data_IF_272836849313
#
_entry.id   IF_272836849313
#
_cell.length_a   1.000
_cell.length_b   1.000
_cell.length_c   1.000
_cell.angle_alpha   90.00
_cell.angle_beta   90.00
_cell.angle_gamma   90.00
#
_symmetry.space_group_name_H-M   'P 1'
#
loop_
_entity.id
_entity.type
_entity.pdbx_description
1 polymer ?
#
# COMPACT_ATOMS: atom_id res chain seq x y z
N UNK A 1 -13.86 4.90 -20.42
CA UNK A 1 -13.73 3.18 -21.02
C UNK A 1 -12.48 2.89 -22.17
N UNK A 2 -11.68 2.91 -22.39
CA UNK A 2 -11.14 2.25 -23.71
C UNK A 2 -11.18 1.04 -23.74
N UNK A 3 -11.63 0.47 -25.57
CA UNK A 3 -12.11 -0.47 -25.54
C UNK A 3 -10.63 -1.20 -26.29
N UNK A 4 -10.10 -2.70 -25.57
CA UNK A 4 -9.34 -3.15 -26.46
C UNK A 4 -9.85 -4.04 -27.10
N UNK A 5 -9.05 -4.29 -28.52
CA UNK A 5 -8.73 -5.07 -29.32
C UNK A 5 -8.19 -5.70 -29.34
N UNK A 6 -8.42 -7.48 -28.72
CA UNK A 6 -7.22 -8.37 -29.17
C UNK A 6 -6.82 -9.15 -30.32
N UNK A 7 -5.82 -8.51 -31.17
CA UNK A 7 -5.58 -9.36 -32.24
C UNK A 7 -4.81 -10.55 -32.44
N UNK A 8 -5.26 -11.51 -32.15
CA UNK A 8 -5.15 -12.97 -32.40
C UNK A 8 -4.24 -12.81 -34.05
N UNK A 9 -3.06 -13.16 -34.18
CA UNK A 9 -2.46 -13.66 -35.70
C UNK A 9 -2.71 -14.95 -35.52
N UNK A 10 -2.55 -15.94 -36.52
CA UNK A 10 -2.34 -17.32 -37.16
C UNK A 10 -0.67 -17.46 -38.07
N UNK A 11 0.23 -17.61 -37.16
CA UNK A 11 1.62 -18.28 -37.93
C UNK A 11 1.76 -19.70 -38.18
N UNK A 12 1.24 -19.98 -39.55
CA UNK A 12 1.76 -21.09 -40.07
C UNK A 12 3.07 -20.95 -40.31
N UNK A 13 4.42 -21.47 -40.00
CA UNK A 13 5.78 -21.74 -40.72
C UNK A 13 5.27 -22.15 -42.10
N UNK A 14 4.85 -21.79 -43.24
CA UNK A 14 5.51 -22.37 -44.84
C UNK A 14 4.96 -20.91 -45.45
N UNK A 15 5.59 -20.48 -46.65
CA UNK A 15 5.74 -20.17 -47.74
C UNK A 15 5.46 -20.74 -48.87
N UNK A 16 4.78 -19.92 -49.84
CA UNK A 16 4.50 -18.41 -50.44
C UNK A 16 3.48 -18.22 -51.17
N UNK A 17 2.57 -17.27 -51.01
CA UNK A 17 1.94 -16.73 -52.67
C UNK A 17 0.81 -15.10 -51.49
N UNK A 18 0.90 -14.50 -52.63
CA UNK A 18 0.22 -12.80 -52.19
C UNK A 18 -1.29 -13.34 -53.15
N UNK A 19 -2.37 -11.96 -52.99
CA UNK A 19 -2.36 -11.13 -52.07
C UNK A 19 -3.63 -10.65 -51.95
N UNK A 20 -3.85 -9.69 -50.43
CA UNK A 20 -4.62 -8.54 -50.37
C UNK A 20 -6.35 -8.88 -50.63
N UNK A 21 -6.97 -8.78 -49.55
CA UNK A 21 -8.26 -7.79 -49.65
C UNK A 21 -9.06 -7.99 -48.44
N UNK A 22 -9.64 -6.59 -47.65
CA UNK A 22 -10.50 -6.52 -46.96
C UNK A 22 -11.68 -7.51 -46.25
N UNK A 23 -11.25 -6.83 -44.83
CA UNK A 23 -12.44 -6.70 -43.46
C UNK A 23 -13.78 -5.91 -44.37
N UNK A 24 -15.28 -6.22 -43.88
CA UNK A 24 -15.84 -5.77 -43.34
C UNK A 24 -16.53 -6.24 -42.00
N UNK A 25 -16.63 -4.46 -41.12
CA UNK A 25 -17.44 -4.43 -40.01
C UNK A 25 -19.10 -5.91 -39.87
N UNK A 26 -19.13 -5.61 -38.18
CA UNK A 26 -20.28 -5.18 -37.45
C UNK A 26 -21.26 -6.34 -37.70
N UNK A 27 -21.77 -7.42 -36.30
CA UNK A 27 -22.75 -7.32 -35.40
C UNK A 27 -24.13 -8.25 -35.59
N UNK A 28 -24.66 -9.04 -34.87
CA UNK A 28 -24.40 -9.57 -34.15
C UNK A 28 -25.99 -10.79 -34.42
N UNK A 29 -26.05 -12.22 -34.63
CA UNK A 29 -27.28 -12.14 -34.23
C UNK A 29 -26.82 -14.12 -33.74
N UNK A 30 -27.59 -14.61 -32.77
CA UNK A 30 -28.09 -15.63 -31.84
C UNK A 30 -28.53 -16.95 -32.74
N UNK A 31 -27.65 -18.07 -32.83
CA UNK A 31 -28.76 -19.26 -32.24
C UNK A 31 -28.11 -20.74 -32.77
N UNK A 32 -28.28 -21.60 -31.87
CA UNK A 32 -28.28 -22.88 -31.53
C UNK A 32 -27.73 -23.61 -32.87
N UNK A 33 -27.20 -24.65 -32.89
CA UNK A 33 -27.14 -26.15 -32.98
C UNK A 33 -26.12 -27.26 -32.83
N UNK A 34 -26.60 -27.97 -32.04
CA UNK A 34 -25.61 -28.77 -31.49
C UNK A 34 -25.09 -29.89 -33.06
N UNK A 35 -23.64 -30.25 -33.04
CA UNK A 35 -23.36 -31.32 -33.64
C UNK A 35 -21.70 -32.10 -33.33
N UNK A 36 -21.85 -33.26 -33.17
CA UNK A 36 -20.91 -34.25 -32.23
C UNK A 36 -20.15 -34.33 -33.54
N UNK A 37 -18.34 -34.53 -32.88
CA UNK A 37 -17.12 -35.42 -33.32
C UNK A 37 -16.29 -34.78 -33.92
N UNK A 38 -15.01 -34.38 -33.12
CA UNK A 38 -13.81 -35.38 -33.53
C UNK A 38 -12.88 -34.61 -32.73
N UNK A 39 -12.19 -35.53 -31.99
CA UNK A 39 -11.08 -35.41 -30.88
C UNK A 39 -9.34 -34.70 -32.31
N UNK A 40 -9.14 -34.02 -32.30
CA UNK A 40 -7.86 -33.42 -32.90
C UNK A 40 -6.82 -33.97 -32.03
N UNK A 41 -5.60 -34.36 -31.95
CA UNK A 41 -4.53 -34.49 -31.04
C UNK A 41 -3.58 -33.50 -31.85
N UNK A 42 -3.97 -32.25 -31.35
CA UNK A 42 -2.59 -31.36 -31.49
C UNK A 42 -2.55 -30.49 -30.28
N UNK A 43 -1.39 -30.66 -29.71
CA UNK A 43 -1.03 -29.21 -28.66
C UNK A 43 -0.75 -27.44 -29.53
N UNK A 44 -1.83 -27.03 -29.47
CA UNK A 44 -1.52 -25.60 -30.03
C UNK A 44 -1.27 -24.70 -28.53
N UNK A 45 0.24 -24.61 -28.42
CA UNK A 45 0.46 -23.42 -27.32
C UNK A 45 0.14 -21.74 -28.03
N UNK A 46 -0.82 -21.11 -27.07
CA UNK A 46 -1.36 -19.74 -27.87
C UNK A 46 -0.51 -18.67 -26.99
N UNK A 47 0.81 -18.50 -27.52
CA UNK A 47 1.34 -17.51 -26.64
C UNK A 47 0.88 -16.19 -27.18
N UNK A 48 0.54 -15.44 -25.79
CA UNK A 48 0.26 -13.82 -26.19
C UNK A 48 1.42 -12.71 -26.00
N UNK A 49 1.92 -12.16 -27.42
CA UNK A 49 3.10 -11.68 -27.02
C UNK A 49 2.84 -10.10 -27.04
N UNK A 50 2.66 -9.26 -25.85
CA UNK A 50 2.38 -8.28 -25.33
C UNK A 50 4.00 -7.35 -26.49
N UNK A 51 3.12 -6.29 -27.30
CA UNK A 51 4.15 -5.31 -28.18
C UNK A 51 4.70 -4.43 -27.54
N UNK A 52 6.21 -4.40 -27.31
CA UNK A 52 7.01 -3.10 -26.92
C UNK A 52 6.54 -2.00 -26.58
N UNK A 53 5.72 -1.37 -27.58
CA UNK A 53 4.81 -0.35 -26.94
C UNK A 53 3.74 -0.09 -26.47
N UNK A 54 3.28 -1.06 -26.15
CA UNK A 54 2.08 -0.95 -25.29
C UNK A 54 2.98 -1.71 -24.08
N UNK A 55 3.99 -2.17 -23.49
CA UNK A 55 4.82 -2.34 -22.33
C UNK A 55 5.69 -0.73 -21.88
N UNK A 56 5.59 -0.07 -23.12
CA UNK A 56 5.78 1.33 -22.58
C UNK A 56 4.93 2.12 -22.25
N UNK A 57 3.53 2.24 -23.12
CA UNK A 57 2.48 3.25 -22.32
C UNK A 57 2.30 2.93 -20.93
N UNK A 58 2.15 0.91 -20.94
CA UNK A 58 1.91 0.63 -19.50
C UNK A 58 2.72 1.58 -18.61
N UNK A 59 4.36 1.48 -19.05
CA UNK A 59 5.31 2.00 -18.18
C UNK A 59 5.50 3.27 -17.91
N UNK A 60 4.98 4.18 -19.10
CA UNK A 60 4.34 5.57 -18.94
C UNK A 60 3.30 5.55 -18.02
N UNK A 61 2.06 5.33 -18.09
CA UNK A 61 0.76 5.21 -17.12
C UNK A 61 1.66 4.78 -15.58
N UNK A 62 2.49 3.74 -15.40
CA UNK A 62 2.82 3.28 -14.02
C UNK A 62 3.98 5.05 -13.64
N UNK A 63 4.57 5.10 -14.73
CA UNK A 63 5.18 6.56 -14.32
C UNK A 63 4.47 8.00 -13.60
N UNK A 64 3.29 8.06 -14.54
CA UNK A 64 2.30 9.00 -14.42
C UNK A 64 1.39 8.68 -12.95
N UNK A 65 1.44 6.72 -12.68
CA UNK A 65 0.76 6.48 -11.89
C UNK A 65 1.69 7.10 -10.79
N UNK A 66 2.88 6.39 -10.52
CA UNK A 66 4.16 6.20 -9.60
C UNK A 66 4.01 8.24 -9.19
N UNK A 67 4.14 9.35 -9.53
CA UNK A 67 3.95 10.94 -9.36
C UNK A 67 2.80 10.75 -8.48
N UNK A 68 1.60 10.37 -8.60
CA UNK A 68 0.29 10.36 -7.72
C UNK A 68 0.27 9.54 -7.40
N UNK A 69 1.16 8.08 -6.47
CA UNK A 69 1.46 7.85 -5.51
C UNK A 69 2.07 8.02 -4.50
N UNK A 70 2.97 8.76 -5.13
CA UNK A 70 4.02 9.24 -4.15
C UNK A 70 3.31 10.74 -3.50
N UNK A 71 2.18 11.13 -4.43
CA UNK A 71 1.86 12.05 -3.56
C UNK A 71 0.44 11.92 -2.46
N UNK A 72 0.27 10.62 -2.89
CA UNK A 72 -0.90 9.92 -1.78
C UNK A 72 0.03 9.35 -1.03
N UNK A 73 1.29 9.05 -0.78
CA UNK A 73 2.45 8.17 0.07
C UNK A 73 2.65 9.21 0.82
N UNK A 74 2.87 10.46 0.69
CA UNK A 74 3.09 11.69 1.26
C UNK A 74 2.08 12.52 2.02
N UNK A 75 0.94 12.16 1.55
CA UNK A 75 -0.30 12.13 2.51
C UNK A 75 -0.48 11.61 3.42
N UNK A 76 -0.44 10.15 3.50
CA UNK A 76 -0.55 9.26 4.41
C UNK A 76 0.97 9.05 5.45
N UNK A 77 2.36 9.94 4.83
CA UNK A 77 2.94 10.06 6.06
C UNK A 77 2.51 10.85 6.77
N UNK A 78 2.22 12.20 6.01
CA UNK A 78 1.78 13.47 6.82
C UNK A 78 0.56 13.09 7.82
N UNK A 79 -0.13 12.23 7.45
CA UNK A 79 -0.60 11.93 8.73
C UNK A 79 -0.68 10.75 9.74
N UNK A 80 0.59 9.90 9.68
CA UNK A 80 1.26 9.13 10.24
C UNK A 80 2.56 8.66 10.55
N UNK A 81 3.42 10.07 10.21
CA UNK A 81 4.79 10.30 10.72
C UNK A 81 5.19 9.59 11.88
N UNK A 82 6.53 9.49 12.09
CA UNK A 82 7.16 8.70 13.44
C UNK A 82 7.79 9.91 13.94
N UNK A 83 8.16 10.59 12.91
CA UNK A 83 8.59 12.13 13.60
C UNK A 83 7.73 13.41 12.64
N UNK A 84 7.77 14.46 13.41
CA UNK A 84 7.77 15.46 13.02
C UNK A 84 8.80 16.57 13.30
N UNK A 85 9.37 17.18 12.70
CA UNK A 85 10.41 17.99 13.10
C UNK A 85 9.94 19.24 12.60
N UNK A 86 10.18 20.16 13.91
CA UNK A 86 9.24 21.66 13.69
C UNK A 86 10.30 22.43 13.38
N UNK A 87 10.42 22.54 12.51
CA UNK A 87 11.65 23.46 12.01
C UNK A 87 11.49 25.26 11.96
N UNK A 88 11.85 25.86 13.38
CA UNK A 88 12.09 27.62 13.22
C UNK A 88 13.20 28.02 12.57
N UNK A 89 12.55 28.54 11.47
CA UNK A 89 13.77 29.75 10.81
C UNK A 89 14.06 31.04 11.12
N UNK A 90 13.31 31.44 12.30
CA UNK A 90 13.41 32.72 12.91
C UNK A 90 13.28 32.34 14.24
N UNK A 91 13.76 33.67 15.27
CA UNK A 91 13.77 33.64 16.44
C UNK A 91 12.28 34.51 17.28
N UNK A 92 11.18 35.17 16.06
CA UNK A 92 10.33 35.40 16.31
C UNK A 92 9.49 35.21 17.53
N UNK A 93 8.93 35.69 18.31
CA UNK A 93 7.91 35.41 19.04
C UNK A 93 6.59 35.14 19.10
N UNK A 94 6.01 35.41 17.69
CA UNK A 94 4.90 35.24 17.08
C UNK A 94 4.53 33.63 16.11
N UNK A 95 6.27 33.19 15.49
CA UNK A 95 6.85 31.47 15.33
C UNK A 95 7.18 30.99 16.29
N UNK A 96 7.53 31.59 17.37
CA UNK A 96 7.99 30.38 18.46
C UNK A 96 6.39 30.17 19.28
N UNK A 97 5.51 30.45 18.94
CA UNK A 97 3.89 31.00 19.74
C UNK A 97 3.54 29.27 18.63
N UNK A 98 3.05 29.68 17.30
CA UNK A 98 2.90 28.55 16.44
C UNK A 98 3.27 27.56 16.47
N UNK A 99 4.91 27.31 16.63
CA UNK A 99 5.45 26.33 16.76
C UNK A 99 5.23 25.49 17.84
N UNK A 100 5.02 26.13 18.85
CA UNK A 100 4.47 25.19 20.58
C UNK A 100 3.40 25.00 20.57
N UNK A 101 1.89 25.60 19.43
CA UNK A 101 1.18 25.14 19.63
C UNK A 101 0.81 23.89 18.80
N UNK A 102 1.60 23.55 17.45
CA UNK A 102 2.22 22.76 16.59
C UNK A 102 2.17 21.23 17.70
N UNK A 103 3.69 21.95 18.35
CA UNK A 103 4.31 21.09 19.35
C UNK A 103 3.05 19.93 19.92
N UNK A 104 2.28 20.94 20.54
CA UNK A 104 1.66 20.70 21.92
C UNK A 104 0.11 19.88 21.67
N UNK A 105 -0.01 19.52 20.48
CA UNK A 105 -0.91 18.69 19.31
C UNK A 105 -0.51 17.49 19.38
N UNK A 106 1.03 17.10 19.34
CA UNK A 106 1.41 15.74 19.19
C UNK A 106 3.42 15.75 19.76
N UNK A 107 3.16 16.17 20.78
CA UNK A 107 4.96 16.32 21.94
C UNK A 107 5.41 15.02 22.02
N UNK A 108 5.02 13.88 21.40
CA UNK A 108 5.79 12.57 21.79
C UNK A 108 6.46 12.20 20.40
N UNK A 109 5.78 12.71 19.28
CA UNK A 109 6.40 12.48 17.88
C UNK A 109 6.82 13.50 17.43
N UNK A 110 6.71 14.81 17.86
CA UNK A 110 7.46 15.92 17.10
C UNK A 110 8.60 16.81 18.23
N UNK A 111 9.65 17.35 17.16
CA UNK A 111 11.24 17.54 18.04
C UNK A 111 11.13 19.46 17.51
N UNK A 112 11.33 19.84 18.11
CA UNK A 112 11.24 21.44 17.82
C UNK A 112 12.89 21.77 17.22
N UNK A 113 13.20 22.07 16.17
CA UNK A 113 14.28 22.42 15.83
C UNK A 113 14.60 23.56 15.11
N UNK A 114 15.77 24.64 15.90
CA UNK A 114 16.44 25.94 15.80
C UNK A 114 16.98 25.63 14.26
N UNK A 115 16.80 26.91 13.29
CA UNK A 115 17.74 27.00 11.86
C UNK A 115 19.36 27.28 12.45
N UNK A 116 19.86 27.27 13.55
CA UNK A 116 21.27 27.26 14.20
C UNK A 116 21.47 25.87 14.00
N UNK A 117 20.54 25.05 14.43
CA UNK A 117 21.17 23.59 14.40
C UNK A 117 21.64 22.94 12.86
N UNK A 118 20.80 23.50 12.26
CA UNK A 118 21.06 23.28 10.09
C UNK A 118 22.53 23.53 10.24
N UNK A 119 23.56 24.12 10.74
CA UNK A 119 24.98 24.61 11.00
C UNK A 119 25.57 23.79 11.74
N UNK A 120 25.02 22.87 12.96
CA UNK A 120 25.83 22.18 13.53
C UNK A 120 24.96 20.92 13.64
N UNK A 121 25.62 20.01 12.86
CA UNK A 121 25.47 18.32 12.59
C UNK A 121 25.14 17.50 14.12
N UNK A 122 25.50 17.82 14.94
CA UNK A 122 25.57 17.19 16.61
C UNK A 122 24.12 17.46 16.94
N UNK A 123 23.65 18.36 16.93
CA UNK A 123 22.22 18.54 17.53
C UNK A 123 21.07 18.52 16.04
N UNK A 124 21.32 17.66 14.82
CA UNK A 124 20.27 17.27 13.83
C UNK A 124 19.96 15.80 14.58
N UNK A 125 18.20 15.37 14.74
CA UNK A 125 17.78 14.18 14.99
C UNK A 125 18.48 13.39 13.29
N UNK A 126 18.23 12.13 13.38
CA UNK A 126 18.11 11.23 12.36
C UNK A 126 17.18 11.46 11.77
N UNK A 127 16.85 11.19 10.17
CA UNK A 127 15.83 11.99 9.44
C UNK A 127 15.94 10.70 8.24
N UNK A 128 14.41 9.74 8.59
CA UNK A 128 13.88 8.65 7.48
C UNK A 128 13.09 9.36 6.70
N UNK A 129 12.11 8.12 6.28
CA UNK A 129 11.22 8.33 5.05
C UNK A 129 10.18 8.55 5.48
N UNK A 130 9.52 8.55 7.15
CA UNK A 130 8.44 8.35 7.93
C UNK A 130 8.37 10.11 8.28
N UNK A 131 9.55 10.49 8.35
CA UNK A 131 9.76 11.86 8.44
C UNK A 131 9.01 12.96 7.96
N UNK A 132 8.35 13.97 8.72
CA UNK A 132 7.68 15.49 8.11
C UNK A 132 8.66 16.42 8.43
N UNK A 133 8.82 17.50 7.84
CA UNK A 133 9.81 18.74 8.07
C UNK A 133 8.72 19.46 8.20
N UNK A 134 7.78 20.42 9.05
CA UNK A 134 7.22 21.35 9.06
C UNK A 134 8.57 22.62 9.52
N UNK A 135 7.97 23.43 8.56
CA UNK A 135 8.63 24.73 8.56
C UNK A 135 8.01 26.21 8.82
N UNK A 136 8.59 26.62 10.11
CA UNK A 136 7.91 27.71 10.71
C UNK A 136 8.50 29.38 10.40
N UNK A 137 8.42 30.22 9.52
CA UNK A 137 9.09 30.89 9.79
C UNK A 137 7.70 32.18 9.65
N UNK A 138 8.58 34.26 9.66
CA UNK A 138 7.80 35.04 9.33
C UNK A 138 7.73 35.44 8.10
N UNK A 139 6.52 35.23 7.28
CA UNK A 139 5.84 35.42 5.83
C UNK A 139 5.84 36.82 5.85
N UNK A 140 6.56 37.34 4.53
CA UNK A 140 5.91 38.78 3.86
C UNK A 140 4.84 38.37 3.51
N UNK A 141 4.15 39.92 3.38
CA UNK A 141 2.94 40.23 3.32
C UNK A 141 2.74 39.93 1.51
N UNK A 142 3.56 39.99 0.95
CA UNK A 142 3.28 39.06 -0.35
C UNK A 142 3.14 37.75 -0.18
N UNK A 143 3.55 36.85 0.41
CA UNK A 143 4.14 35.56 0.71
C UNK A 143 5.73 35.11 -0.18
N UNK A 144 6.29 36.06 -0.27
CA UNK A 144 7.75 35.74 -1.14
C UNK A 144 8.33 35.16 -0.47
N UNK A 145 8.19 35.54 0.42
CA UNK A 145 9.66 34.83 1.45
C UNK A 145 9.07 34.56 2.99
N UNK A 146 9.67 33.28 3.58
CA UNK A 146 10.22 32.92 5.26
C UNK A 146 11.25 33.25 5.57
N UNK A 147 10.78 34.40 6.53
CA UNK A 147 11.98 34.80 7.69
C UNK A 147 13.04 35.56 6.49
N UNK A 148 12.25 36.06 5.82
CA UNK A 148 13.41 36.37 4.35
C UNK A 148 14.11 35.53 3.51
N UNK A 149 13.61 34.59 3.47
CA UNK A 149 14.75 33.34 2.38
C UNK A 149 13.49 33.31 1.32
N UNK A 150 14.40 33.21 0.10
CA UNK A 150 13.45 33.19 -0.98
C UNK A 150 13.21 31.61 -0.99
N UNK A 151 12.01 30.84 -1.57
CA UNK A 151 11.91 29.57 -1.82
C UNK A 151 13.34 28.58 -2.26
N UNK A 152 14.45 29.34 -2.92
CA UNK A 152 15.26 28.49 -3.15
C UNK A 152 16.53 28.80 -1.86
N UNK A 153 16.51 29.69 -1.33
CA UNK A 153 17.28 30.02 -0.55
C UNK A 153 16.78 28.90 0.78
N UNK A 154 15.70 28.72 1.06
CA UNK A 154 15.21 28.06 2.07
C UNK A 154 15.38 26.91 1.76
N UNK A 155 15.16 26.19 0.84
CA UNK A 155 15.53 24.98 -0.24
C UNK A 155 17.50 24.46 0.32
N UNK A 156 18.21 25.23 0.20
CA UNK A 156 19.17 24.92 -0.11
C UNK A 156 19.55 24.69 1.45
N UNK A 157 18.85 25.53 2.59
CA UNK A 157 19.09 25.49 4.17
C UNK A 157 18.66 24.08 4.63
N UNK A 158 17.46 23.81 4.04
CA UNK A 158 16.48 22.44 4.43
C UNK A 158 17.61 21.16 4.17
N UNK A 159 18.24 21.52 2.44
CA UNK A 159 18.91 20.15 2.50
C UNK A 159 20.33 20.11 3.52
N UNK A 160 20.88 20.91 4.15
CA UNK A 160 21.57 20.23 5.17
C UNK A 160 21.33 19.07 6.23
N UNK A 161 20.01 19.08 6.64
CA UNK A 161 19.08 18.48 7.39
C UNK A 161 19.63 16.38 6.63
N UNK A 162 20.02 16.30 5.68
CA UNK A 162 20.85 14.88 4.89
C UNK A 162 19.12 14.26 5.10
N UNK A 163 18.03 15.21 4.70
CA UNK A 163 16.96 14.93 3.81
C UNK A 163 16.84 13.81 2.78
N UNK A 164 18.06 12.95 2.79
CA UNK A 164 17.82 11.80 1.81
C UNK A 164 16.85 10.50 1.95
N UNK A 165 15.95 10.96 3.07
CA UNK A 165 14.84 9.72 3.17
C UNK A 165 13.64 10.73 3.57
N UNK A 166 13.59 11.75 4.02
CA UNK A 166 12.31 12.53 4.49
C UNK A 166 11.41 12.90 2.95
N UNK A 167 10.46 12.28 2.59
CA UNK A 167 8.85 12.44 1.65
C UNK A 167 8.55 13.56 1.73
N UNK A 168 8.25 14.25 2.97
CA UNK A 168 7.21 15.46 2.88
C UNK A 168 7.66 16.32 3.71
N UNK A 169 7.89 17.83 2.93
CA UNK A 169 8.13 19.07 3.72
C UNK A 169 6.66 20.37 3.65
N UNK A 170 6.59 20.22 4.79
CA UNK A 170 5.23 21.37 4.52
C UNK A 170 5.89 22.47 5.57
N UNK A 171 5.12 23.91 5.04
CA UNK A 171 5.34 25.46 4.97
C UNK A 171 3.96 25.92 5.72
N UNK A 172 4.36 26.68 6.91
CA UNK A 172 3.36 26.87 7.87
C UNK A 172 2.71 28.34 7.72
N UNK A 173 1.76 28.10 6.78
CA UNK A 173 1.07 29.88 6.19
C UNK A 173 1.26 29.56 5.01
N UNK A 174 0.97 31.03 4.36
CA UNK A 174 0.09 31.22 2.95
C UNK A 174 1.18 31.60 2.11
N UNK A 175 1.87 31.05 1.16
CA UNK A 175 3.28 31.56 0.03
C UNK A 175 2.67 31.57 -1.04
N UNK A 176 3.55 31.82 -1.71
CA UNK A 176 3.32 32.37 -3.75
C UNK A 176 3.22 31.22 -4.38
N UNK A 177 3.14 30.72 -5.13
CA UNK A 177 3.31 29.75 -6.28
C UNK A 177 4.84 30.10 -6.86
N UNK A 178 5.41 31.16 -6.74
CA UNK A 178 6.74 31.62 -7.22
C UNK A 178 7.96 30.68 -6.06
N UNK A 179 6.98 31.17 -5.22
CA UNK A 179 8.34 30.56 -3.95
C UNK A 179 7.90 29.14 -3.73
N UNK A 180 7.05 28.52 -3.47
CA UNK A 180 6.72 27.14 -3.82
C UNK A 180 7.40 26.61 -5.16
N UNK A 181 7.85 26.78 -6.05
CA UNK A 181 8.08 26.28 -7.39
C UNK A 181 9.67 26.44 -6.82
N UNK A 182 9.88 27.61 -6.51
CA UNK A 182 11.54 27.99 -6.66
C UNK A 182 12.36 26.74 -5.77
N UNK A 183 10.83 26.78 -4.53
CA UNK A 183 11.94 26.32 -3.51
C UNK A 183 11.65 24.49 -3.89
N UNK A 184 11.05 23.90 -4.54
CA UNK A 184 10.76 22.39 -4.98
C UNK A 184 11.82 22.60 -6.11
N UNK A 185 12.32 23.55 -6.57
CA UNK A 185 13.05 23.17 -8.56
C UNK A 185 13.96 22.82 -7.92
N UNK A 186 14.87 23.18 -6.30
CA UNK A 186 16.24 22.81 -5.79
C UNK A 186 16.29 21.49 -5.47
N UNK A 187 15.39 20.94 -4.48
CA UNK A 187 15.31 19.52 -4.72
C UNK A 187 15.51 18.49 -5.92
N UNK A 188 14.77 18.94 -6.54
CA UNK A 188 14.91 18.34 -7.88
C UNK A 188 16.73 18.68 -8.85
N UNK A 189 17.04 19.60 -8.74
CA UNK A 189 18.18 19.35 -9.26
C UNK A 189 18.98 18.64 -8.58
N UNK A 190 18.98 18.55 -7.36
CA UNK A 190 19.46 17.51 -6.59
C UNK A 190 19.31 15.71 -6.40
N UNK A 191 17.78 15.84 -7.73
CA UNK A 191 17.52 14.42 -7.74
C UNK A 191 16.69 14.00 -6.36
N UNK A 192 16.54 14.57 -5.64
CA UNK A 192 15.83 14.23 -4.66
C UNK A 192 14.18 14.32 -4.52
N UNK A 193 13.23 13.98 -4.43
CA UNK A 193 12.14 13.50 -4.24
C UNK A 193 11.40 14.00 -3.48
N UNK A 194 10.93 15.55 -2.84
CA UNK A 194 10.32 15.96 -2.32
C UNK A 194 9.11 16.07 -2.51
N UNK A 195 7.94 16.18 -1.33
CA UNK A 195 6.90 16.74 -1.50
C UNK A 195 6.54 17.68 -0.81
N UNK A 196 6.07 18.97 -1.69
CA UNK A 196 5.73 20.08 -0.51
C UNK A 196 4.12 19.86 0.15
N UNK A 197 3.98 19.76 0.95
CA UNK A 197 2.63 20.28 2.11
C UNK A 197 2.56 21.31 2.07
N UNK A 198 1.27 21.99 1.33
CA UNK A 198 0.88 23.73 1.83
C UNK A 198 -0.77 23.00 2.52
N UNK A 199 -1.43 24.12 3.06
CA UNK A 199 -2.43 24.27 3.91
C UNK A 199 -3.34 25.46 3.20
N UNK A 200 -4.46 25.15 3.07
CA UNK A 200 -5.31 25.63 2.41
C UNK A 200 -6.54 25.57 3.48
N UNK A 201 -7.29 26.57 4.01
CA UNK A 201 -8.21 25.94 5.12
C UNK A 201 -8.20 24.61 5.37
N UNK A 202 -8.77 23.62 5.22
CA UNK A 202 -9.69 22.52 5.99
C UNK A 202 -8.97 21.60 4.87
N UNK A 203 -8.28 21.62 3.87
CA UNK A 203 -7.58 21.08 3.18
C UNK A 203 -6.02 20.79 2.94
N UNK A 204 -5.72 19.78 2.90
CA UNK A 204 -3.89 19.82 2.52
C UNK A 204 -3.62 19.36 1.05
N UNK A 205 -2.72 20.44 0.25
CA UNK A 205 -2.25 20.70 -0.86
C UNK A 205 -0.99 20.02 -1.08
N UNK A 206 -0.54 18.68 -1.79
CA UNK A 206 0.52 18.11 -1.88
C UNK A 206 1.10 18.25 -3.25
N UNK A 207 2.22 19.03 -3.59
CA UNK A 207 2.85 19.29 -4.33
C UNK A 207 3.96 18.89 -4.85
N UNK A 208 4.33 18.17 -6.14
CA UNK A 208 5.47 17.37 -6.74
C UNK A 208 6.07 18.44 -8.03
N UNK A 209 7.22 18.79 -7.53
CA UNK A 209 7.60 18.99 -9.09
C UNK A 209 8.64 17.40 -9.96
N UNK A 210 7.91 16.65 -11.15
CA UNK A 210 7.84 16.37 -11.79
C UNK A 210 9.23 16.62 -13.25
N UNK A 211 9.61 15.22 -13.91
CA UNK A 211 10.08 15.99 -15.31
C UNK A 211 9.80 17.10 -15.93
N UNK A 212 10.42 18.39 -16.75
CA UNK A 212 10.09 19.30 -17.18
C UNK A 212 9.70 19.98 -16.46
N UNK A 213 10.10 20.71 -15.21
CA UNK A 213 9.43 21.67 -14.13
C UNK A 213 7.86 21.61 -13.93
N UNK A 214 7.39 20.17 -14.70
CA UNK A 214 5.65 20.09 -13.97
C UNK A 214 5.42 19.74 -13.20
N UNK A 215 4.21 20.73 -12.01
CA UNK A 215 4.22 20.36 -11.02
C UNK A 215 3.23 19.65 -10.72
N UNK A 216 2.95 18.41 -10.02
CA UNK A 216 1.57 17.59 -9.88
C UNK A 216 1.02 17.75 -8.76
N UNK A 217 -0.79 17.96 -8.61
CA UNK A 217 -0.80 18.42 -7.22
C UNK A 217 -1.90 17.26 -6.63
N UNK A 218 -2.17 16.76 -4.77
CA UNK A 218 -3.08 16.18 -4.64
C UNK A 218 -3.56 17.19 -3.67
N UNK A 219 -4.82 17.24 -3.57
CA UNK A 219 -5.79 17.52 -2.58
C UNK A 219 -6.53 16.42 -1.44
N UNK A 220 -6.55 16.58 -0.37
CA UNK A 220 -7.20 16.05 0.31
C UNK A 220 -7.82 16.55 1.41
N UNK A 221 -8.71 16.60 2.54
CA UNK A 221 -9.06 16.92 4.10
C UNK A 221 -7.89 16.37 4.95
N UNK A 222 -7.95 17.62 5.81
CA UNK A 222 -7.17 17.27 6.89
C UNK A 222 -7.52 16.25 7.57
N UNK A 223 -6.87 15.34 8.29
CA UNK A 223 -7.13 14.13 9.25
C UNK A 223 -6.27 14.43 9.98
N UNK A 224 -7.15 13.66 11.37
CA UNK A 224 -6.12 13.87 12.71
C UNK A 224 -5.15 12.75 12.97
N UNK A 225 -3.94 12.91 13.19
CA UNK A 225 -2.61 12.17 12.73
C UNK A 225 -3.01 10.77 13.37
N UNK A 226 -2.43 9.94 13.03
CA UNK A 226 -2.70 8.53 13.57
C UNK A 226 -1.28 7.76 13.66
N UNK A 227 -0.83 7.86 14.59
CA UNK A 227 0.44 6.69 15.13
C UNK A 227 0.02 5.23 15.03
N UNK A 228 -1.12 4.91 14.46
CA UNK A 228 -0.90 3.22 14.39
C UNK A 228 -0.29 2.79 13.27
N UNK A 229 0.91 3.47 13.17
CA UNK A 229 1.64 2.30 11.94
C UNK A 229 2.83 2.09 13.02
N UNK A 230 2.44 0.66 13.69
CA UNK A 230 2.84 0.08 14.51
C UNK A 230 3.96 -0.73 14.17
N UNK A 231 4.49 -1.02 13.11
CA UNK A 231 5.33 -1.80 12.11
C UNK A 231 6.51 -0.95 11.22
N UNK A 232 7.65 -1.43 12.06
CA UNK A 232 8.74 -0.71 11.11
C UNK A 232 8.86 -1.53 9.42
N UNK A 233 8.11 -2.23 9.02
CA UNK A 233 8.23 -3.08 8.12
C UNK A 233 6.56 -3.91 7.78
N UNK A 234 6.46 -3.83 6.30
CA UNK A 234 4.81 -4.68 5.81
C UNK A 234 5.34 -5.45 4.88
N UNK A 235 5.46 -6.69 5.27
CA UNK A 235 5.28 -8.11 3.83
C UNK A 235 4.27 -7.99 3.10
N UNK A 236 3.71 -7.67 2.22
CA UNK A 236 2.26 -8.03 1.60
C UNK A 236 2.49 -9.88 0.69
N UNK A 237 1.82 -10.77 0.97
CA UNK A 237 1.61 -11.78 0.40
C UNK A 237 0.63 -12.21 -0.44
N UNK A 238 0.23 -12.20 -2.29
CA UNK A 238 -0.69 -12.35 -3.21
C UNK A 238 -0.53 -13.94 -3.11
N UNK A 239 -1.28 -14.31 -2.36
CA UNK A 239 -1.38 -16.25 -2.03
C UNK A 239 -1.80 -16.70 -3.65
N UNK A 240 -2.53 -15.80 -4.36
CA UNK A 240 -3.02 -16.80 -5.62
C UNK A 240 -3.48 -15.16 -7.04
N UNK A 241 -3.07 -16.16 -7.78
CA UNK A 241 -3.22 -14.95 -8.84
C UNK A 241 -4.93 -14.68 -9.27
N UNK A 242 -5.76 -13.92 -8.63
CA UNK A 242 -7.09 -13.47 -8.84
C UNK A 242 -7.18 -11.75 -9.00
N UNK A 243 -7.76 -11.43 -9.51
CA UNK A 243 -7.89 -9.68 -10.02
C UNK A 243 -8.00 -9.55 -8.75
N UNK A 244 -9.11 -9.95 -7.86
CA UNK A 244 -9.95 -9.08 -6.35
C UNK A 244 -8.53 -9.03 -5.64
N UNK A 245 -7.84 -10.20 -5.17
CA UNK A 245 -6.98 -10.47 -4.47
C UNK A 245 -5.53 -9.72 -4.89
N UNK A 246 -4.94 -9.22 -6.31
CA UNK A 246 -4.43 -8.73 -6.39
C UNK A 246 -4.41 -6.98 -6.18
N UNK A 247 -5.71 -6.73 -6.40
CA UNK A 247 -6.62 -5.52 -6.16
C UNK A 247 -6.55 -4.95 -5.14
N UNK A 248 -6.71 -5.97 -3.84
CA UNK A 248 -6.57 -5.80 -2.33
C UNK A 248 -5.85 -6.00 -1.68
N UNK A 249 -4.15 -6.20 -2.12
CA UNK A 249 -2.93 -6.47 -2.28
C UNK A 249 -2.20 -4.74 -2.44
N UNK A 250 -2.62 -4.60 -3.19
CA UNK A 250 -2.13 -3.22 -3.71
C UNK A 250 -2.90 -2.57 -3.11
N UNK A 251 -3.95 -2.20 -3.00
CA UNK A 251 -4.46 -1.20 -1.94
C UNK A 251 -4.00 -1.20 -0.66
N UNK A 252 -3.74 -2.78 0.03
CA UNK A 252 -3.02 -2.28 1.44
C UNK A 252 -1.39 -1.68 1.07
N UNK A 253 -0.55 -2.46 0.52
CA UNK A 253 0.81 -2.04 -0.27
C UNK A 253 0.48 -0.09 -0.10
N UNK A 254 -0.33 0.28 -1.27
CA UNK A 254 -0.38 2.33 -1.36
C UNK A 254 -0.85 2.52 0.26
N UNK A 255 -1.44 2.27 0.94
CA UNK A 255 -2.05 2.63 2.63
C UNK A 255 -0.26 2.70 3.48
N UNK A 256 0.88 2.09 2.44
CA UNK A 256 1.73 2.36 3.72
C UNK A 256 3.22 1.91 2.42
N UNK A 257 3.55 2.65 1.61
CA UNK A 257 4.30 2.26 0.25
C UNK A 257 5.75 2.70 1.14
N UNK A 258 5.76 3.35 1.43
CA UNK A 258 7.24 3.43 2.45
C UNK A 258 7.82 2.65 3.08
N UNK A 259 7.12 1.60 3.65
CA UNK A 259 7.47 0.51 4.76
C UNK A 259 6.66 -0.59 4.37
N UNK A 260 6.21 -0.57 2.94
CA UNK A 260 5.41 -2.25 2.62
C UNK A 260 6.39 -2.76 1.15
N UNK A 261 6.29 -4.17 1.29
CA UNK A 261 6.98 -4.64 0.02
C UNK A 261 6.13 -5.87 -0.60
N UNK A 262 5.56 -5.90 -1.92
CA UNK A 262 4.91 -6.64 -2.41
C UNK A 262 5.42 -8.06 -2.70
N UNK A 263 4.79 -9.51 -2.53
CA UNK A 263 5.27 -10.39 -2.67
C UNK A 263 4.65 -11.41 -3.49
N UNK A 264 4.71 -12.09 -4.15
CA UNK A 264 3.67 -13.02 -5.06
C UNK A 264 4.45 -14.91 -4.61
N UNK A 265 3.09 -15.71 -4.51
CA UNK A 265 3.99 -16.75 -4.77
C UNK A 265 4.85 -17.68 -5.97
N UNK A 266 5.85 -18.20 -6.31
CA UNK A 266 6.25 -18.56 -7.29
C UNK A 266 6.06 -20.38 -7.53
N UNK A 267 5.94 -20.88 -8.29
CA UNK A 267 5.70 -22.51 -8.80
C UNK A 267 6.11 -23.48 -7.53
N UNK A 268 7.05 -22.69 -6.19
CA UNK A 268 7.48 -23.73 -5.52
C UNK A 268 6.63 -22.72 -4.03
N UNK A 269 5.95 -22.30 -4.12
CA UNK A 269 5.40 -21.94 -3.28
C UNK A 269 6.21 -20.78 -2.59
N UNK A 270 7.27 -20.23 -3.07
CA UNK A 270 8.84 -19.30 -2.22
C UNK A 270 8.15 -17.90 -2.79
N UNK A 271 8.12 -17.08 -2.10
CA UNK A 271 7.84 -15.23 -1.89
C UNK A 271 8.97 -14.92 -3.09
N UNK A 272 8.21 -14.74 -3.80
CA UNK A 272 8.92 -13.75 -5.00
C UNK A 272 8.74 -12.18 -5.01
N UNK A 273 9.47 -11.35 -4.58
CA UNK A 273 9.56 -10.08 -4.83
C UNK A 273 8.91 -9.26 -5.56
N UNK A 274 7.94 -8.46 -6.11
CA UNK A 274 7.11 -8.06 -7.14
C UNK A 274 7.16 -6.27 -7.08
N UNK A 275 7.36 -5.61 -5.75
CA UNK A 275 6.99 -4.26 -6.06
C UNK A 275 7.65 -4.03 -4.31
N UNK A 276 8.29 -2.60 -4.57
CA UNK A 276 8.74 -2.17 -2.72
C UNK A 276 9.93 -2.67 -2.43
N UNK A 277 10.59 -2.16 -1.34
CA UNK A 277 12.45 -2.99 -1.29
C UNK A 277 12.49 -4.32 -0.50
N UNK A 278 13.30 -5.09 -0.90
CA UNK A 278 13.37 -6.32 -0.04
C UNK A 278 13.74 -6.38 1.53
N UNK A 279 13.09 -5.41 2.34
CA UNK A 279 12.90 -5.52 3.48
C UNK A 279 13.06 -6.88 4.11
N UNK A 280 13.83 -7.33 5.50
CA UNK A 280 13.47 -8.87 6.30
C UNK A 280 12.09 -8.08 6.76
N UNK A 281 11.38 -9.24 7.08
CA UNK A 281 10.57 -9.24 8.56
C UNK A 281 11.65 -9.22 9.92
N UNK A 282 11.44 -7.84 10.61
CA UNK A 282 12.02 -8.47 12.08
C UNK A 282 10.60 -8.09 13.35
N UNK A 283 11.18 -8.44 14.38
CA UNK A 283 10.51 -8.37 15.27
C UNK A 283 9.68 -8.00 15.46
N UNK A 284 9.83 -6.25 14.85
CA UNK A 284 8.50 -5.53 15.17
C UNK A 284 7.65 -5.68 13.32
N UNK A 285 7.77 -6.06 12.44
CA UNK A 285 7.44 -6.55 11.25
C UNK A 285 5.83 -7.07 11.10
N UNK A 286 5.20 -6.82 10.13
CA UNK A 286 4.17 -7.42 9.68
C UNK A 286 4.25 -8.17 8.84
N UNK A 287 3.68 -9.21 8.49
CA UNK A 287 3.32 -10.06 7.67
C UNK A 287 2.17 -10.28 7.47
N UNK A 288 1.28 -9.62 5.85
CA UNK A 288 -0.30 -9.29 5.11
C UNK A 288 -0.27 -10.61 3.86
N UNK A 289 -0.76 -12.31 4.76
CA UNK A 289 -1.51 -13.02 3.59
C UNK A 289 -2.93 -12.27 3.09
N UNK A 290 -2.48 -12.43 1.80
CA UNK A 290 -3.64 -11.57 0.88
C UNK A 290 -4.47 -13.28 0.01
N UNK A 291 -5.88 -13.13 0.50
CA UNK A 291 -6.16 -14.36 -0.45
C UNK A 291 -7.35 -14.74 0.03
N UNK A 292 -8.66 -15.04 -1.46
CA UNK A 292 -9.95 -15.70 -0.44
C UNK A 292 -9.81 -16.51 0.94
N UNK A 293 -10.70 -16.21 1.58
CA UNK A 293 -10.36 -17.48 2.70
C UNK A 293 -12.14 -18.49 2.31
N UNK A 294 -11.95 -19.53 2.57
CA UNK A 294 -12.61 -20.59 2.44
C UNK A 294 -12.94 -21.68 3.97
N UNK A 295 -14.15 -21.33 4.61
CA UNK A 295 -14.46 -22.14 6.19
C UNK A 295 -15.63 -23.38 5.09
N UNK A 296 -15.37 -24.95 5.24
CA UNK A 296 -16.84 -25.97 4.55
C UNK A 296 -15.91 -27.14 5.58
N UNK A 297 -17.09 -28.23 4.79
CA UNK A 297 -17.20 -29.38 5.63
C UNK A 297 -15.53 -30.23 5.25
N UNK A 298 -15.00 -29.45 4.65
CA UNK A 298 -13.20 -30.16 4.06
C UNK A 298 -12.56 -28.94 5.44
N UNK A 299 -12.65 -28.36 6.37
CA UNK A 299 -12.01 -27.41 7.08
C UNK A 299 -11.71 -26.27 6.18
N UNK A 300 -11.00 -25.29 7.03
CA UNK A 300 -10.78 -23.97 6.28
C UNK A 300 -9.31 -23.79 5.60
N UNK A 301 -8.96 -23.25 4.34
CA UNK A 301 -8.26 -22.50 3.72
C UNK A 301 -8.33 -21.10 3.40
N UNK A 302 -6.98 -20.84 3.35
CA UNK A 302 -6.67 -19.34 2.53
C UNK A 302 -6.08 -19.24 1.23
N UNK A 303 -6.67 -19.28 0.20
CA UNK A 303 -6.24 -18.97 -1.55
C UNK A 303 -6.21 -20.64 -1.86
N UNK A 304 -6.84 -21.88 -1.17
CA UNK A 304 -6.85 -22.84 -1.23
C UNK A 304 -5.73 -23.93 -0.37
N UNK A 305 -4.64 -23.09 0.19
CA UNK A 305 -3.53 -23.44 1.17
C UNK A 305 -4.57 -23.75 2.59
N UNK A 306 -4.25 -25.11 3.11
CA UNK A 306 -4.81 -25.85 4.71
C UNK A 306 -3.29 -24.88 5.63
N UNK A 307 -3.62 -24.64 7.27
CA UNK A 307 -3.15 -24.29 8.07
C UNK A 307 -1.52 -25.02 7.83
N UNK A 308 -1.85 -26.30 7.34
CA UNK A 308 0.40 -26.62 7.51
C UNK A 308 0.70 -26.26 6.41
N UNK A 309 0.11 -25.98 4.98
CA UNK A 309 0.95 -25.47 3.93
C UNK A 309 0.85 -23.73 4.34
N UNK A 310 0.09 -23.15 4.75
CA UNK A 310 0.60 -21.94 5.40
C UNK A 310 1.53 -21.52 6.09
N UNK A 311 2.06 -22.40 7.26
CA UNK A 311 2.87 -22.30 8.10
C UNK A 311 4.44 -22.47 7.37
N UNK A 312 4.32 -23.45 6.12
CA UNK A 312 5.79 -23.80 5.53
C UNK A 312 5.79 -22.36 4.43
N UNK A 313 4.98 -21.83 3.86
CA UNK A 313 4.63 -20.42 3.33
C UNK A 313 5.04 -19.32 3.93
N UNK A 314 4.83 -18.92 4.84
CA UNK A 314 5.29 -17.93 6.13
C UNK A 314 7.02 -18.71 6.14
N UNK A 315 7.06 -19.49 6.89
CA UNK A 315 8.63 -20.23 7.04
C UNK A 315 9.23 -19.77 5.50
N UNK A 316 8.94 -19.76 4.39
CA UNK A 316 10.18 -18.85 3.29
C UNK A 316 9.70 -18.06 2.82
N UNK A 317 9.17 -16.68 3.72
CA UNK A 317 9.52 -15.13 4.34
C UNK A 317 10.87 -14.64 4.79
N UNK A 318 11.31 -13.60 3.77
CA UNK A 318 12.19 -13.53 3.98
C UNK A 318 12.37 -12.31 5.49
N UNK A 319 12.92 -12.59 6.72
CA UNK A 319 12.86 -12.58 7.49
C UNK A 319 14.63 -12.61 8.72
N UNK A 320 14.76 -11.91 9.29
CA UNK A 320 15.81 -11.73 10.33
C UNK A 320 15.65 -12.11 11.90
N UNK A 321 15.65 -13.53 12.51
CA UNK A 321 15.59 -13.84 13.68
C UNK A 321 13.61 -14.68 13.41
N UNK A 322 13.70 -15.57 14.54
CA UNK A 322 12.18 -16.58 14.39
C UNK A 322 11.01 -15.52 15.21
N UNK A 323 11.40 -14.29 15.42
CA UNK A 323 9.80 -13.64 15.82
C UNK A 323 9.52 -12.52 14.73
N UNK A 324 7.97 -12.27 14.24
CA UNK A 324 7.22 -11.72 13.83
C UNK A 324 6.75 -10.89 14.59
N UNK A 325 6.22 -9.65 14.24
CA UNK A 325 5.39 -8.83 15.74
C UNK A 325 3.81 -9.45 15.42
N UNK A 326 3.35 -9.49 14.18
CA UNK A 326 2.28 -10.24 13.83
C UNK A 326 1.93 -10.65 12.28
N UNK A 327 1.18 -11.91 12.08
CA UNK A 327 0.82 -12.14 10.78
C UNK A 327 -0.59 -12.17 10.49
N UNK A 328 -1.15 -11.05 9.49
CA UNK A 328 -2.65 -10.89 9.40
C UNK A 328 -2.87 -11.36 8.32
N UNK A 329 -4.28 -12.33 8.29
CA UNK A 329 -4.54 -12.45 7.15
C UNK A 329 -5.88 -12.20 6.63
N UNK A 330 -5.64 -11.16 5.69
CA UNK A 330 -6.69 -10.77 4.51
C UNK A 330 -7.25 -11.53 3.76
N UNK A 331 -8.46 -12.33 4.68
CA UNK A 331 -9.13 -13.20 4.13
C UNK A 331 -10.36 -13.45 5.21
N UNK A 332 -11.91 -14.02 4.56
CA UNK A 332 -13.14 -13.86 4.60
C UNK A 332 -12.80 -15.02 5.88
N UNK A 333 -13.42 -15.02 6.57
CA UNK A 333 -14.06 -16.40 8.12
C UNK A 333 -13.41 -17.24 8.36
N UNK A 334 -12.09 -17.01 8.26
CA UNK A 334 -10.72 -18.02 8.68
C UNK A 334 -10.89 -18.16 10.09
N UNK A 335 -11.39 -17.00 10.85
CA UNK A 335 -11.31 -16.90 12.11
C UNK A 335 -11.88 -17.30 12.97
N UNK A 336 -13.13 -17.82 12.35
CA UNK A 336 -14.20 -19.14 12.60
C UNK A 336 -13.53 -20.34 12.95
N UNK A 337 -12.72 -20.59 12.08
CA UNK A 337 -12.59 -22.44 12.73
C UNK A 337 -11.15 -22.30 13.37
N UNK A 338 -11.69 -22.38 14.67
CA UNK A 338 -10.28 -23.05 16.02
C UNK A 338 -9.41 -23.90 15.67
N UNK A 339 -9.69 -25.00 14.70
CA UNK A 339 -8.74 -26.16 14.31
C UNK A 339 -7.81 -25.33 13.38
N UNK A 340 -8.22 -24.93 12.34
CA UNK A 340 -6.75 -24.55 11.49
C UNK A 340 -6.20 -23.22 12.32
N UNK A 341 -6.71 -22.27 13.23
CA UNK A 341 -5.70 -21.33 14.25
C UNK A 341 -4.74 -22.21 14.82
N UNK A 342 -5.28 -23.54 15.86
CA UNK A 342 -4.48 -24.12 16.75
C UNK A 342 -3.90 -25.37 15.37
N UNK A 343 -3.99 -25.33 14.39
CA UNK A 343 -3.34 -26.13 13.12
C UNK A 343 -2.06 -25.48 13.00
N UNK A 344 -2.50 -23.91 12.58
CA UNK A 344 -1.02 -22.70 11.95
C UNK A 344 -0.09 -23.14 12.64
N UNK A 345 -0.93 -22.29 14.45
CA UNK A 345 -0.03 -21.62 15.47
C UNK A 345 1.30 -22.66 15.76
N UNK A 346 0.52 -24.31 15.95
CA UNK A 346 1.31 -25.40 16.01
C UNK A 346 2.47 -25.26 15.37
N UNK A 347 2.63 -25.17 14.17
CA UNK A 347 2.80 -25.43 12.66
C UNK A 347 4.13 -24.41 12.53
N UNK A 348 4.15 -23.32 12.88
CA UNK A 348 4.66 -22.28 13.17
C UNK A 348 5.45 -21.88 14.29
N UNK A 349 5.32 -22.72 15.60
CA UNK A 349 5.65 -22.75 17.01
C UNK A 349 7.31 -24.22 16.59
N UNK A 350 6.62 -25.00 15.36
CA UNK A 350 7.67 -26.40 14.56
C UNK A 350 8.43 -25.83 14.18
N UNK A 351 8.31 -24.36 13.27
CA UNK A 351 9.97 -24.11 12.68
C UNK A 351 9.92 -22.88 13.28
N UNK A 352 10.42 -22.18 14.47
CA UNK A 352 10.63 -21.55 14.91
C UNK A 352 10.15 -20.20 15.39
N UNK A 353 8.98 -19.58 14.66
CA UNK A 353 8.20 -18.83 14.68
C UNK A 353 7.42 -18.19 15.29
N UNK A 354 7.65 -17.31 16.34
CA UNK A 354 6.84 -16.41 16.91
C UNK A 354 6.33 -15.50 16.65
N UNK A 355 5.14 -15.41 16.81
CA UNK A 355 3.91 -13.60 16.14
C UNK A 355 2.24 -14.01 16.73
N UNK A 356 1.72 -12.95 16.81
CA UNK A 356 0.53 -13.33 17.03
C UNK A 356 -0.33 -13.08 15.80
N UNK A 357 -1.20 -14.06 15.40
CA UNK A 357 -1.99 -13.96 14.73
C UNK A 357 -3.43 -13.62 14.69
N UNK A 358 -3.40 -12.29 13.73
CA UNK A 358 -4.53 -12.02 13.18
C UNK A 358 -5.46 -11.99 12.19
N UNK A 359 -6.91 -12.45 12.38
CA UNK A 359 -7.55 -13.03 11.46
C UNK A 359 -8.84 -12.41 11.20
N UNK A 360 -10.22 -12.68 11.05
CA UNK A 360 -11.62 -12.46 10.55
C UNK A 360 -12.48 -13.53 10.86
N UNK A 361 -13.42 -13.22 11.40
CA UNK A 361 -14.44 -14.60 11.54
C UNK A 361 -15.45 -13.94 10.49
N UNK A 362 -15.67 -12.78 9.51
CA UNK A 362 -16.91 -12.74 9.03
C UNK A 362 -15.91 -12.30 7.38
N UNK A 363 -17.12 -11.58 6.28
CA UNK A 363 -16.42 -11.25 4.96
C UNK A 363 -15.30 -9.84 5.30
N UNK A 364 -14.60 -10.07 4.31
CA UNK A 364 -13.58 -9.23 4.38
C UNK A 364 -13.27 -8.18 3.27
N UNK A 365 -13.50 -7.34 3.01
CA UNK A 365 -13.06 -6.16 2.06
C UNK A 365 -12.33 -5.49 2.12
N UNK A 366 -11.24 -5.03 1.10
CA UNK A 366 -9.93 -3.93 1.38
C UNK A 366 -10.48 -2.80 0.48
N UNK A 367 -10.74 -2.30 0.98
CA UNK A 367 -11.16 -0.50 0.18
C UNK A 367 -10.20 -0.02 -0.57
N UNK A 368 -10.46 0.86 -1.52
CA UNK A 368 -8.96 1.38 -2.84
C UNK A 368 -8.16 2.96 -1.66
N UNK A 369 -8.24 2.53 -0.40
CA UNK A 369 -7.23 3.47 0.67
C UNK A 369 -6.87 2.35 1.73
N UNK A 370 -6.49 1.08 1.00
CA UNK A 370 -6.45 0.37 1.89
C UNK A 370 -7.19 -0.49 2.93
N UNK A 371 -7.80 0.43 3.63
CA UNK A 371 -8.98 -0.22 4.86
C UNK A 371 -9.54 -1.33 5.00
N UNK A 372 -9.50 -1.97 5.90
CA UNK A 372 -10.15 -3.20 5.76
C UNK A 372 -11.83 -3.08 7.01
N UNK A 373 -12.67 -3.36 5.65
CA UNK A 373 -14.25 -3.68 6.18
C UNK A 373 -14.21 -4.68 6.70
N UNK A 374 -15.28 -4.94 7.22
CA UNK A 374 -15.86 -6.53 7.89
C UNK A 374 -17.34 -6.26 7.58
N UNK A 375 -18.11 -7.29 7.38
CA UNK A 375 -19.50 -7.87 7.14
C UNK A 375 -19.74 -7.77 8.71
N UNK A 376 -20.99 -6.81 8.86
CA UNK A 376 -21.78 -7.12 10.35
C UNK A 376 -23.46 -7.53 9.72
N UNK A 377 -23.64 -8.45 10.74
CA UNK A 377 -25.39 -9.20 10.41
C UNK A 377 -25.84 -8.76 11.86
N UNK A 378 -26.63 -7.04 11.53
CA UNK A 378 -27.35 -6.61 12.28
C UNK A 378 -29.32 -6.92 12.25
N UNK A 379 -29.62 -6.02 13.12
CA UNK A 379 -31.18 -6.25 13.47
C UNK A 379 -31.22 -5.48 12.34
N UNK A 380 -30.43 -4.20 11.80
CA UNK A 380 -30.79 -3.55 10.08
C UNK A 380 -30.24 -4.08 8.90
N UNK A 381 -30.07 -5.25 8.60
CA UNK A 381 -29.41 -5.62 7.95
C UNK A 381 -28.20 -6.40 7.59
N UNK A 382 -27.79 -6.21 6.29
CA UNK A 382 -25.86 -6.48 6.22
C UNK A 382 -25.54 -4.79 6.22
N UNK A 383 -24.41 -4.87 6.34
CA UNK A 383 -24.15 -3.40 6.52
C UNK A 383 -21.79 -3.78 6.81
N UNK A 384 -21.67 -2.97 5.72
CA UNK A 384 -20.16 -3.08 6.03
C UNK A 384 -19.62 -2.32 6.99
N UNK A 385 -18.79 -2.33 7.89
CA UNK A 385 -18.09 -1.45 9.13
C UNK A 385 -16.58 -1.50 9.11
N UNK A 386 -16.12 -0.63 9.54
CA UNK A 386 -14.72 -0.08 9.53
C UNK A 386 -14.47 -0.12 11.29
N UNK A 387 -13.17 -1.05 11.83
CA UNK A 387 -12.91 -1.01 12.91
C UNK A 387 -13.58 -1.86 14.15
N UNK A 388 -14.39 -2.40 13.47
CA UNK A 388 -15.58 -3.39 14.23
C UNK A 388 -14.55 -4.62 15.17
N UNK A 389 -14.11 -4.34 16.07
CA UNK A 389 -13.35 -5.80 16.72
C UNK A 389 -13.69 -6.64 16.72
N UNK A 390 -14.99 -6.52 17.41
CA UNK A 390 -16.06 -7.97 17.73
C UNK A 390 -15.36 -8.57 16.13
N UNK A 391 -15.26 -8.29 15.40
CA UNK A 391 -15.36 -9.68 14.28
C UNK A 391 -13.41 -10.32 13.75
N UNK A 392 -12.43 -9.53 14.63
CA UNK A 392 -11.06 -9.56 15.01
C UNK A 392 -10.87 -11.23 15.45
N UNK A 393 -10.53 -11.76 15.69
CA UNK A 393 -9.86 -13.02 16.10
C UNK A 393 -8.60 -12.74 16.28
N UNK A 394 -7.91 -12.83 17.58
CA UNK A 394 -6.41 -12.51 17.71
C UNK A 394 -5.56 -14.14 18.48
N UNK A 395 -5.52 -14.93 18.00
CA UNK A 395 -4.33 -16.10 18.33
C UNK A 395 -2.62 -15.41 18.84
N UNK A 396 -2.06 -15.82 19.87
CA UNK A 396 -1.08 -15.66 20.01
C UNK A 396 -0.81 -16.74 21.27
N UNK A 397 0.96 -16.70 21.55
CA UNK A 397 0.94 -17.90 22.52
C UNK A 397 1.25 -17.29 23.91
N UNK A 398 0.86 -17.58 25.09
CA UNK A 398 1.38 -16.88 26.21
C UNK A 398 2.44 -16.71 26.83
N UNK A 399 3.06 -16.64 28.23
CA UNK A 399 4.06 -16.60 28.23
C UNK A 399 4.91 -18.13 28.96
N UNK A 400 3.81 -18.88 29.29
CA UNK A 400 4.02 -20.33 29.30
C UNK A 400 4.07 -21.24 28.10
N UNK A 401 4.15 -20.55 26.65
CA UNK A 401 4.04 -21.11 25.33
C UNK A 401 2.62 -21.82 25.46
N UNK A 402 1.47 -21.84 25.81
CA UNK A 402 0.11 -22.07 25.46
C UNK A 402 -0.62 -21.32 24.82
N UNK A 403 -1.20 -21.60 23.44
CA UNK A 403 -2.19 -20.90 22.87
C UNK A 403 -3.31 -20.54 23.49
N UNK A 404 -3.41 -19.28 22.84
CA UNK A 404 -4.48 -18.19 23.96
C UNK A 404 -5.37 -17.84 22.61
N UNK A 405 -6.50 -18.04 22.21
CA UNK A 405 -7.57 -17.81 20.85
C UNK A 405 -8.29 -16.42 21.81
N UNK A 406 -8.41 -15.01 21.37
CA UNK A 406 -9.11 -14.36 21.69
C UNK A 406 -9.87 -13.79 20.30
N UNK A 407 -11.53 -13.82 20.61
CA UNK A 407 -12.50 -12.82 19.55
C UNK A 407 -12.27 -11.38 21.08
N UNK A 408 -12.30 -10.60 19.93
CA UNK A 408 -12.07 -8.88 20.79
C UNK A 408 -13.47 -8.75 21.20
N UNK A 409 -14.00 -8.51 22.16
CA UNK A 409 -15.14 -7.86 22.92
C UNK A 409 -14.90 -6.33 22.72
N UNK A 410 -15.08 -5.24 21.65
CA UNK A 410 -15.05 -4.07 21.61
C UNK A 410 -15.11 -3.24 20.82
N UNK A 411 -15.60 -2.54 20.16
CA UNK A 411 -16.18 -0.99 19.59
C UNK A 411 -16.85 -1.74 18.68
N UNK A 412 -17.99 -1.71 18.18
CA UNK A 412 -18.78 -2.09 17.14
C UNK A 412 -18.10 -1.24 15.78
N UNK A 413 -17.39 -0.47 15.58
CA UNK A 413 -16.69 0.41 14.48
C UNK A 413 -18.04 1.10 13.89
N UNK A 414 -17.44 1.67 12.88
CA UNK A 414 -18.37 2.60 12.53
C UNK A 414 -18.87 1.90 11.37
N UNK A 415 -20.34 1.97 11.00
CA UNK A 415 -20.88 2.04 9.99
C UNK A 415 -20.47 2.54 8.53
N UNK A 416 -20.20 1.81 7.04
CA UNK A 416 -19.98 2.51 6.18
C UNK A 416 -20.54 1.98 4.79
N UNK A 417 -21.10 3.01 3.94
CA UNK A 417 -21.26 2.80 2.64
C UNK A 417 -20.00 2.60 1.94
N UNK A 418 -20.22 1.38 0.67
CA UNK A 418 -19.15 1.37 -0.18
C UNK A 418 -19.94 0.38 -1.23
N UNK A 419 -19.54 1.01 -2.30
CA UNK A 419 -20.17 0.56 -3.42
C UNK A 419 -18.98 -0.48 -4.38
N UNK A 420 -18.09 -0.29 -3.43
CA UNK A 420 -16.61 -1.55 -4.28
C UNK A 420 -17.29 -3.13 -3.99
N UNK A 421 -16.69 -3.80 -4.71
CA UNK A 421 -17.03 -5.04 -5.12
C UNK A 421 -15.67 -5.94 -4.76
N UNK A 422 -14.51 -5.74 -4.15
CA UNK A 422 -13.29 -6.27 -3.78
C UNK A 422 -13.19 -6.86 -2.35
N UNK A 423 -14.00 -7.59 -2.22
CA UNK A 423 -14.51 -8.65 -1.18
C UNK A 423 -13.85 -9.68 -1.39
N UNK A 424 -13.36 -10.21 -0.28
CA UNK A 424 -12.45 -11.31 -0.19
C UNK A 424 -12.81 -12.90 0.16
N UNK A 425 -14.03 -12.64 -0.10
CA UNK A 425 -15.34 -13.73 -0.55
C UNK A 425 -15.37 -14.43 -1.69
N UNK A 426 -15.30 -15.99 -1.67
CA UNK A 426 -15.07 -16.79 -2.49
C UNK A 426 -16.45 -16.44 -3.93
N UNK A 427 -16.84 -16.21 -5.05
CA UNK A 427 -18.14 -15.93 -5.87
C UNK A 427 -18.39 -17.42 -5.97
N UNK A 428 -19.64 -18.02 -5.18
CA UNK A 428 -19.96 -19.20 -5.63
C UNK A 428 -20.11 -20.22 -7.03
N UNK A 429 -19.22 -19.59 -7.86
CA UNK A 429 -19.21 -20.47 -9.33
C UNK A 429 -17.72 -20.70 -9.92
N UNK A 430 -16.71 -20.16 -9.20
CA UNK A 430 -15.56 -20.09 -9.67
C UNK A 430 -14.57 -21.42 -9.20
N UNK A 431 -13.64 -22.46 -9.96
CA UNK A 431 -12.40 -23.40 -9.37
C UNK A 431 -11.61 -22.50 -9.56
N UNK A 432 -10.49 -22.92 -8.52
CA UNK A 432 -8.99 -22.59 -8.51
C UNK A 432 -7.81 -22.92 -9.14
N UNK A 433 -7.23 -22.24 -9.43
CA UNK A 433 -5.56 -22.70 -10.09
C UNK A 433 -4.61 -21.82 -8.61
N UNK A 434 -3.96 -23.16 -8.10
CA UNK A 434 -3.12 -23.02 -7.10
C UNK A 434 -1.70 -22.36 -8.14
N UNK A 435 -0.98 -21.20 -7.60
CA UNK A 435 -0.02 -20.86 -8.03
C UNK A 435 0.38 -20.20 -9.42
N UNK A 436 1.02 -19.00 -8.84
CA UNK A 436 1.97 -18.01 -10.05
C UNK A 436 2.43 -19.70 -11.03
N UNK A 437 1.46 -19.79 -12.43
CA UNK A 437 2.52 -20.56 -13.74
C UNK A 437 3.47 -18.79 -14.52
N UNK A 438 4.54 -19.21 -14.09
CA UNK A 438 5.69 -18.34 -15.09
C UNK A 438 6.11 -18.94 -16.03
N UNK A 439 5.79 -19.04 -16.98
CA UNK A 439 6.02 -19.36 -18.39
C UNK A 439 7.54 -18.86 -19.20
N UNK A 440 8.58 -19.55 -19.11
CA UNK A 440 9.98 -19.19 -19.47
C UNK A 440 9.97 -18.46 -20.89
#
# INVERSE_FOLDING_TARGET
>A
MTHYTLHCSYRSDLSPSLPDHRCPNFFPLRAKTETKWHRPKAKHLLYCTVKMHELNEFLAEIAEGKVQDWLLAASETSYSYQIKLLLMTDDQQLTYDRVQQEYNLDPRYSLIVNIDCLHNTSCLPEVDSNTVVKIFGSLSEDGDTVSGYSGSTLAHLVLKLKLKAATVVSIDGTTTTNFQHDFMRDFRFKGIKVVLETSQGDEHMYQMMGEMDRVSEYRTLKRPVDHTIQYDHQQILVMEDNPIVRTAAGFLYDKHPATSSLYILDEHHKPKLIHGDPEPLSADSRLVLVGHGVTNNGGTSVAGYNAKELAEIIGETYRIGGKIKTVSMASCDVGSDKTFIETLMKGLHEINIETELHLRNTEVQVSHTGEKYTLDFGPNGLEWRHKDDRKQVVATNDREGNLVIRELTGNTGEAIFTSERNSLRIPSSKNYSRGWRLQN
#
